data_IF_122222279072
#
_entry.id   IF_122222279072
#
_cell.length_a   1.000
_cell.length_b   1.000
_cell.length_c   1.000
_cell.angle_alpha   90.00
_cell.angle_beta   90.00
_cell.angle_gamma   90.00
#
_symmetry.space_group_name_H-M   'P 1'
#
loop_
_entity.id
_entity.type
_entity.pdbx_description
1 polymer ?
#
# COMPACT_ATOMS: atom_id res chain seq x y z
N UNK A 1 -13.76 -18.52 -6.21
CA UNK A 1 -13.75 -18.84 -4.86
C UNK A 1 -12.59 -18.39 -4.30
N UNK A 2 -11.01 -18.76 -5.29
CA UNK A 2 -9.74 -18.34 -5.20
C UNK A 2 -9.80 -16.59 -4.61
N UNK A 3 -10.85 -15.79 -5.97
CA UNK A 3 -10.87 -14.29 -5.66
C UNK A 3 -11.42 -13.76 -3.95
N UNK A 4 -12.46 -14.61 -3.92
CA UNK A 4 -13.10 -13.49 -2.45
C UNK A 4 -12.38 -14.23 -1.15
N UNK A 5 -11.20 -15.26 -1.29
CA UNK A 5 -9.93 -15.10 -0.73
C UNK A 5 -8.85 -14.45 -0.68
N UNK A 6 -9.03 -14.20 -1.74
CA UNK A 6 -7.58 -13.10 -1.66
C UNK A 6 -8.08 -11.69 -1.33
N UNK A 7 -9.35 -11.59 -1.63
CA UNK A 7 -10.11 -9.88 -0.76
C UNK A 7 -9.87 -9.80 0.32
N UNK A 8 -10.40 -11.38 1.26
CA UNK A 8 -10.45 -11.46 2.50
C UNK A 8 -9.01 -11.49 3.05
N UNK A 9 -7.92 -12.00 2.44
CA UNK A 9 -6.76 -11.96 2.96
C UNK A 9 -6.08 -10.37 2.96
N UNK A 10 -6.24 -9.38 2.01
CA UNK A 10 -6.00 -8.62 1.56
C UNK A 10 -6.32 -7.46 2.54
N UNK A 11 -7.63 -7.35 2.56
CA UNK A 11 -8.65 -7.04 3.91
C UNK A 11 -7.95 -7.05 4.93
N UNK A 12 -7.26 -8.59 5.93
CA UNK A 12 -7.03 -8.30 7.16
C UNK A 12 -5.66 -8.13 6.89
N UNK A 13 -4.67 -7.99 5.73
CA UNK A 13 -3.54 -7.55 6.01
C UNK A 13 -3.26 -5.67 5.96
N UNK A 14 -4.52 -5.20 5.47
CA UNK A 14 -4.87 -3.74 4.87
C UNK A 14 -4.95 -3.15 6.62
N UNK A 15 -6.30 -3.66 7.10
CA UNK A 15 -6.53 -3.59 8.61
C UNK A 15 -5.44 -3.84 9.38
N UNK A 16 -4.74 -5.14 9.31
CA UNK A 16 -3.63 -4.60 10.26
C UNK A 16 -2.20 -3.77 10.01
N UNK A 17 -2.00 -3.25 8.60
CA UNK A 17 -1.27 -2.30 8.75
C UNK A 17 -1.94 -1.01 8.56
N UNK A 18 -3.21 -0.72 8.68
CA UNK A 18 -3.65 0.48 9.66
C UNK A 18 -3.50 0.58 11.19
N UNK A 19 -3.68 -0.59 11.79
CA UNK A 19 -3.28 -0.53 13.45
C UNK A 19 -2.09 -0.52 13.14
N UNK A 20 -0.89 -0.93 12.59
CA UNK A 20 -0.06 -0.41 12.62
C UNK A 20 0.96 0.44 12.69
N UNK A 21 0.05 1.55 11.89
CA UNK A 21 0.50 3.00 11.66
C UNK A 21 -0.36 3.73 12.14
N UNK A 22 -1.09 3.47 13.38
CA UNK A 22 -2.23 4.34 14.79
C UNK A 22 -1.10 3.90 15.58
N UNK A 23 -0.69 3.08 15.85
CA UNK A 23 -0.10 2.15 17.45
C UNK A 23 1.65 2.30 16.57
N UNK A 24 2.08 2.99 15.80
CA UNK A 24 3.40 2.86 15.72
C UNK A 24 4.21 3.86 16.26
N UNK A 25 5.30 3.52 17.10
CA UNK A 25 6.08 4.84 17.68
C UNK A 25 6.90 5.81 17.29
N UNK A 26 8.01 4.72 16.20
CA UNK A 26 8.37 5.59 15.65
C UNK A 26 8.16 5.92 13.94
N UNK A 27 8.59 7.28 13.34
CA UNK A 27 8.07 8.19 12.36
C UNK A 27 8.92 6.55 11.53
N UNK A 28 9.33 6.23 11.56
CA UNK A 28 9.67 5.11 10.26
C UNK A 28 8.74 3.90 9.78
N UNK A 29 8.56 3.75 11.23
CA UNK A 29 7.36 2.50 11.35
C UNK A 29 5.82 2.86 10.97
N UNK A 30 6.05 4.26 11.30
CA UNK A 30 4.41 4.31 10.21
C UNK A 30 4.44 4.49 8.79
N UNK A 31 5.81 5.19 8.69
CA UNK A 31 5.84 5.13 6.69
C UNK A 31 5.87 3.93 6.00
N UNK A 32 6.70 2.67 6.58
CA UNK A 32 6.38 1.56 5.99
C UNK A 32 5.49 0.85 6.44
N UNK A 33 4.50 0.86 7.20
CA UNK A 33 3.13 0.93 7.53
C UNK A 33 2.26 1.72 6.60
N UNK A 34 2.51 3.07 6.19
CA UNK A 34 1.38 3.67 5.61
C UNK A 34 1.50 3.34 3.90
N UNK A 35 3.19 2.99 3.12
CA UNK A 35 3.56 2.05 2.44
C UNK A 35 2.87 0.67 2.42
N UNK A 36 2.70 -0.27 3.33
CA UNK A 36 1.91 -1.42 3.30
C UNK A 36 0.70 -1.01 3.08
N UNK A 37 0.10 -0.21 3.41
CA UNK A 37 -1.20 -0.04 3.10
C UNK A 37 -1.51 0.04 1.63
N UNK A 38 -0.59 1.30 0.93
CA UNK A 38 -0.65 1.29 -0.20
C UNK A 38 -0.83 0.72 -1.39
N UNK A 39 0.35 -0.53 -1.03
CA UNK A 39 0.54 -1.39 -1.78
C UNK A 39 -0.42 -2.73 -1.54
N UNK A 40 -1.35 -2.89 -0.29
CA UNK A 40 -2.36 -3.93 -0.17
C UNK A 40 -3.40 -3.10 -0.98
N UNK A 41 -4.21 -1.51 -1.21
CA UNK A 41 -4.55 -1.30 -1.86
C UNK A 41 -4.60 -1.17 -3.59
N UNK A 42 -3.36 -1.75 -4.16
CA UNK A 42 -2.88 -1.58 -5.51
C UNK A 42 -3.04 -3.06 -5.60
N UNK A 43 -2.74 -4.20 -4.97
CA UNK A 43 -2.72 -5.58 -4.91
C UNK A 43 -4.16 -5.83 -5.37
N UNK A 44 -5.51 -5.32 -4.11
CA UNK A 44 -6.80 -4.89 -4.92
C UNK A 44 -7.07 -5.24 -5.66
N UNK A 45 -6.80 -3.86 -6.30
CA UNK A 45 -7.14 -3.44 -7.50
C UNK A 45 -6.26 -4.18 -8.80
N UNK A 46 -5.16 -5.09 -8.40
CA UNK A 46 -4.88 -6.03 -9.52
C UNK A 46 -5.66 -7.32 -9.73
N UNK A 47 -5.91 -7.45 -8.40
CA UNK A 47 -7.47 -8.38 -8.34
C UNK A 47 -8.38 -8.40 -8.75
N UNK A 48 -8.57 -7.49 -8.47
CA UNK A 48 -10.00 -7.05 -9.61
C UNK A 48 -9.90 -6.85 -10.81
N UNK A 49 -8.79 -6.32 -11.30
CA UNK A 49 -8.18 -6.86 -12.91
C UNK A 49 -8.81 -7.78 -13.36
N UNK A 50 -7.83 -8.57 -12.41
CA UNK A 50 -8.08 -10.18 -13.29
C UNK A 50 -9.37 -10.79 -13.24
N UNK A 51 -10.09 -10.43 -12.08
CA UNK A 51 -11.64 -10.78 -12.57
C UNK A 51 -12.35 -10.50 -13.63
N UNK A 52 -12.30 -8.92 -14.06
CA UNK A 52 -12.59 -7.99 -14.96
C UNK A 52 -11.95 -8.48 -16.65
N UNK A 53 -10.79 -9.33 -16.89
CA UNK A 53 -10.18 -8.90 -17.64
C UNK A 53 -10.05 -8.24 -18.73
N UNK A 54 -9.91 -7.01 -18.04
CA UNK A 54 -10.06 -5.44 -18.28
C UNK A 54 -8.45 -4.88 -17.82
N UNK A 55 -7.35 -4.43 -18.47
CA UNK A 55 -6.58 -3.90 -18.44
C UNK A 55 -6.26 -2.67 -18.14
N UNK A 56 -7.64 -1.87 -18.16
CA UNK A 56 -7.60 -0.86 -17.86
C UNK A 56 -7.22 -0.64 -16.13
N UNK A 57 -7.66 -1.46 -15.21
CA UNK A 57 -7.02 -1.28 -13.72
C UNK A 57 -5.47 -1.80 -13.72
N UNK A 58 -5.14 -2.36 -14.47
CA UNK A 58 -3.59 -2.26 -14.44
C UNK A 58 -3.11 -0.72 -14.61
N UNK A 59 -3.55 0.12 -15.31
CA UNK A 59 -2.81 0.87 -15.54
C UNK A 59 -2.99 1.77 -14.26
N UNK A 60 -4.47 1.88 -13.45
CA UNK A 60 -4.65 2.30 -12.36
C UNK A 60 -3.82 1.74 -11.22
N UNK A 61 -3.31 0.37 -11.01
CA UNK A 61 -2.66 0.00 -10.12
C UNK A 61 -1.07 0.41 -9.89
N UNK A 62 -0.53 0.29 -11.25
CA UNK A 62 1.02 1.00 -11.14
C UNK A 62 0.92 2.82 -10.67
N UNK A 63 0.31 3.26 -11.13
CA UNK A 63 0.14 5.03 -10.99
C UNK A 63 -0.03 5.19 -9.26
N UNK A 64 -0.90 3.88 -8.41
CA UNK A 64 -1.12 3.47 -7.05
C UNK A 64 0.62 3.26 -6.67
N UNK A 65 1.15 2.33 -7.32
CA UNK A 65 2.58 1.93 -7.11
C UNK A 65 3.59 2.95 -6.77
N UNK A 66 3.99 3.90 -7.91
CA UNK A 66 4.62 4.87 -8.30
C UNK A 66 4.48 6.09 -7.28
N UNK A 67 2.90 6.17 -6.61
CA UNK A 67 2.60 7.63 -5.98
C UNK A 67 2.86 6.73 -4.40
N UNK A 68 2.79 5.49 -4.21
CA UNK A 68 3.34 4.86 -3.16
C UNK A 68 4.86 4.90 -2.58
N UNK A 69 5.35 4.54 -3.92
CA UNK A 69 7.37 4.76 -3.69
C UNK A 69 7.62 6.18 -3.67
N UNK A 70 7.15 7.07 -4.59
CA UNK A 70 7.71 8.37 -4.16
C UNK A 70 7.36 9.03 -2.71
N UNK A 71 5.74 8.93 -2.29
CA UNK A 71 5.49 8.83 -1.05
C UNK A 71 6.41 8.77 0.02
N UNK A 72 7.01 7.40 -0.27
CA UNK A 72 8.04 6.61 0.78
C UNK A 72 9.24 7.57 0.69
N UNK A 73 9.95 7.64 -0.89
CA UNK A 73 11.24 8.30 -0.70
C UNK A 73 11.23 10.19 -0.20
N UNK A 74 10.07 11.08 -0.44
CA UNK A 74 9.97 12.14 0.28
C UNK A 74 10.01 11.80 2.02
N UNK A 75 9.67 11.17 2.40
CA UNK A 75 9.56 11.29 3.78
C UNK A 75 10.83 10.67 4.46
N UNK A 76 11.40 9.50 3.33
CA UNK A 76 12.84 9.51 3.82
C UNK A 76 13.65 10.41 3.73
N UNK A 77 13.62 11.26 2.79
CA UNK A 77 14.13 12.31 2.58
C UNK A 77 14.22 13.72 3.51
N UNK A 78 12.79 13.88 3.82
CA UNK A 78 12.26 14.49 5.07
C UNK A 78 13.13 14.29 6.80
N UNK A 79 12.80 13.13 6.87
CA UNK A 79 13.89 12.37 7.94
C UNK A 79 15.28 12.81 8.15
N UNK A 80 15.78 12.65 6.73
CA UNK A 80 17.12 12.96 7.02
C UNK A 80 17.55 14.16 6.94
N UNK A 81 16.61 15.28 6.28
CA UNK A 81 16.84 16.76 5.97
C UNK A 81 16.82 17.25 7.76
N UNK A 82 15.87 16.80 8.35
CA UNK A 82 15.76 17.12 9.99
C UNK A 82 17.20 16.39 11.02
N UNK A 83 17.94 15.49 10.64
CA UNK A 83 19.31 14.90 11.20
C UNK A 83 20.56 16.19 11.09
N UNK A 84 20.47 16.18 9.98
CA UNK A 84 21.56 17.10 9.20
C UNK A 84 21.68 18.64 9.76
#
# INVERSE_FOLDING_TARGET
MIYNLALALLGLAGAAFVVRLAVGPRLADRVVALDGVLTTVALAIIANSARTDSTEYLVVAVVVALVAFVGTIVYARFIETKTG
#
